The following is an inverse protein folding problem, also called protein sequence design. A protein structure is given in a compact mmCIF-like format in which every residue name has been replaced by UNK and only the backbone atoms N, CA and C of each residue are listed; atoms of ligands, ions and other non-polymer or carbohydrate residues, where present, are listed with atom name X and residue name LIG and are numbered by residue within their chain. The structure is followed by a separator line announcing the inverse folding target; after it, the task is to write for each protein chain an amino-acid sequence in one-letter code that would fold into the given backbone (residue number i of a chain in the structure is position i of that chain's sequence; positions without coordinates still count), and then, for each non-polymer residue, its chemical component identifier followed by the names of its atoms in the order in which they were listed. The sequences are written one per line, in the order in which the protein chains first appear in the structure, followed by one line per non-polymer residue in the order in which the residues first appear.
data_IF_875514755837
#
_entry.id   IF_875514755837
#
_cell.length_a   1.000
_cell.length_b   1.000
_cell.length_c   1.000
_cell.angle_alpha   90.00
_cell.angle_beta   90.00
_cell.angle_gamma   90.00
#
_symmetry.space_group_name_H-M   'P 1'
#
loop_
_entity.id
_entity.type
_entity.pdbx_description
1 polymer ?
#
# COMPACT_ATOMS: atom_id res chain seq x y z
N UNK A 1 15.88 5.15 -6.73
CA UNK A 1 16.01 6.70 -7.23
C UNK A 1 16.64 7.63 -6.44
N UNK A 2 17.52 8.72 -6.78
CA UNK A 2 17.83 10.01 -5.94
C UNK A 2 16.70 10.49 -5.42
N UNK A 3 16.84 11.43 -4.51
CA UNK A 3 15.58 12.26 -4.02
C UNK A 3 15.18 13.62 -4.81
N UNK A 4 15.88 13.73 -5.88
CA UNK A 4 15.32 14.54 -6.94
C UNK A 4 14.73 13.72 -8.02
N UNK A 5 15.38 12.66 -8.86
CA UNK A 5 14.99 12.11 -9.40
C UNK A 5 13.25 11.50 -8.60
N UNK A 6 12.51 10.99 -7.37
CA UNK A 6 11.63 10.81 -6.51
C UNK A 6 10.72 11.75 -7.06
N UNK A 7 11.17 13.37 -6.68
CA UNK A 7 10.31 13.97 -6.68
C UNK A 7 9.89 14.61 -7.90
N UNK A 8 10.71 14.68 -9.05
CA UNK A 8 10.22 14.45 -10.50
C UNK A 8 9.19 13.39 -11.00
N UNK A 9 9.62 12.28 -10.53
CA UNK A 9 8.34 11.16 -10.99
C UNK A 9 7.25 11.32 -9.76
N UNK A 10 7.12 11.98 -8.78
CA UNK A 10 5.86 11.96 -8.03
C UNK A 10 4.89 13.29 -8.57
N UNK A 11 5.52 14.26 -9.18
CA UNK A 11 5.09 15.46 -9.99
C UNK A 11 4.82 15.22 -10.86
N UNK A 12 5.53 14.34 -12.09
CA UNK A 12 5.36 14.04 -13.41
C UNK A 12 3.58 13.54 -13.34
N UNK A 13 3.48 12.28 -12.11
CA UNK A 13 2.25 11.49 -12.51
C UNK A 13 1.41 11.99 -11.53
N UNK A 14 1.63 13.24 -10.48
CA UNK A 14 0.36 13.50 -10.15
C UNK A 14 -0.96 14.19 -10.92
N UNK A 15 -0.55 14.74 -12.11
CA UNK A 15 -1.91 15.32 -12.96
C UNK A 15 -2.84 14.31 -13.02
N UNK A 16 -1.70 13.12 -13.95
CA UNK A 16 -2.82 11.62 -14.41
C UNK A 16 -3.53 11.23 -13.08
N UNK A 17 -2.40 10.83 -11.90
CA UNK A 17 -3.31 10.29 -11.02
C UNK A 17 -4.44 10.61 -10.19
N UNK A 18 -4.35 12.30 -10.26
CA UNK A 18 -5.65 12.98 -10.09
C UNK A 18 -6.91 12.92 -10.48
N UNK A 19 -6.25 13.08 -12.15
CA UNK A 19 -7.34 13.34 -12.47
C UNK A 19 -8.13 11.78 -13.07
N UNK A 20 -7.38 10.29 -12.88
CA UNK A 20 -8.06 9.34 -12.08
C UNK A 20 -9.25 8.89 -11.17
N UNK A 21 -8.88 9.60 -10.81
CA UNK A 21 -9.80 9.62 -9.00
C UNK A 21 -11.13 10.39 -9.66
N UNK A 22 -12.13 9.64 -8.44
CA UNK A 22 -13.13 10.71 -8.29
C UNK A 22 -13.10 11.74 -7.38
N UNK A 23 -13.67 12.55 -7.18
CA UNK A 23 -13.53 14.09 -6.82
C UNK A 23 -13.25 13.90 -4.90
N UNK A 24 -11.92 14.06 -4.68
CA UNK A 24 -11.64 14.12 -3.35
C UNK A 24 -10.85 12.61 -2.68
N UNK A 25 -10.98 11.68 -3.80
CA UNK A 25 -10.67 10.48 -3.33
C UNK A 25 -9.04 10.19 -3.63
N UNK A 26 -8.49 11.00 -4.21
CA UNK A 26 -6.81 11.37 -4.09
C UNK A 26 -6.44 12.10 -3.24
N UNK A 27 -5.67 11.82 -2.37
CA UNK A 27 -4.54 12.14 -1.25
C UNK A 27 -3.17 11.49 -1.41
N UNK A 28 -2.77 11.79 -2.78
CA UNK A 28 -1.57 11.38 -2.88
C UNK A 28 -0.80 9.68 -2.72
N UNK A 29 -2.22 8.96 -2.65
CA UNK A 29 -1.33 7.34 -2.75
C UNK A 29 -1.03 7.06 -4.44
N UNK A 30 0.14 6.17 -4.01
CA UNK A 30 0.74 4.90 -4.97
C UNK A 30 -0.24 3.78 -5.03
N UNK A 31 -1.27 4.00 -5.41
CA UNK A 31 -2.41 2.69 -5.36
C UNK A 31 -3.31 2.40 -5.80
N UNK A 32 -4.31 1.61 -5.82
CA UNK A 32 -5.46 1.72 -6.34
C UNK A 32 -6.95 2.07 -5.62
N UNK A 33 -6.46 2.35 -4.00
CA UNK A 33 -7.41 2.49 -3.02
C UNK A 33 -7.52 4.38 -3.21
N UNK A 34 -9.21 4.14 -2.92
CA UNK A 34 -9.40 5.51 -2.71
C UNK A 34 -9.27 6.03 -1.39
N UNK A 35 -9.42 7.42 -1.24
CA UNK A 35 -9.24 8.22 0.03
C UNK A 35 -10.63 7.73 1.44
N UNK A 36 -11.60 7.02 0.36
CA UNK A 36 -12.97 7.11 1.73
C UNK A 36 -12.44 5.38 1.97
N UNK A 37 -11.97 4.47 0.81
CA UNK A 37 -11.53 3.19 1.43
C UNK A 37 -10.28 3.00 2.28
N UNK A 38 -9.09 3.63 2.03
CA UNK A 38 -8.17 3.95 3.49
C UNK A 38 -8.73 4.41 4.72
N UNK A 39 -9.55 5.74 4.82
CA UNK A 39 -10.03 5.96 5.72
C UNK A 39 -10.60 4.96 6.47
N UNK A 40 -11.89 4.22 5.74
CA UNK A 40 -12.87 3.04 6.03
C UNK A 40 -11.98 1.95 6.63
N UNK A 41 -11.30 1.66 6.25
CA UNK A 41 -9.88 0.61 6.74
C UNK A 41 -9.25 1.15 8.06
N UNK A 42 -9.07 2.52 8.21
CA UNK A 42 -8.20 3.33 9.32
C UNK A 42 -9.12 2.81 10.54
N UNK A 43 -10.11 3.23 9.92
CA UNK A 43 -11.57 3.42 11.59
C UNK A 43 -11.69 2.14 12.07
N UNK A 44 -11.76 1.42 10.64
CA UNK A 44 -12.05 -0.68 11.41
C UNK A 44 -10.99 -1.08 12.33
N UNK A 45 -9.55 -0.45 11.93
CA UNK A 45 -8.19 -1.05 12.56
C UNK A 45 -8.54 0.06 13.72
N UNK A 46 -9.57 0.77 14.06
CA UNK A 46 -9.78 1.36 15.36
C UNK A 46 -8.49 3.05 15.52
N UNK A 47 -8.13 3.03 14.80
CA UNK A 47 -7.51 4.62 14.56
C UNK A 47 -8.17 6.08 14.60
N UNK A 48 -7.71 6.48 16.23
CA UNK A 48 -8.80 7.58 16.45
C UNK A 48 -7.31 8.15 17.17
N UNK A 49 -7.53 9.42 17.95
CA UNK A 49 -6.93 10.69 18.42
C UNK A 49 -6.02 9.56 19.62
N UNK A 50 -4.80 9.95 19.34
CA UNK A 50 -3.93 9.28 20.53
C UNK A 50 -3.78 8.03 20.71
N UNK A 51 -3.90 7.24 19.21
CA UNK A 51 -3.94 5.70 18.97
C UNK A 51 -2.18 5.87 18.25
N UNK A 52 -1.67 4.82 18.69
CA UNK A 52 0.23 4.50 18.09
C UNK A 52 0.04 3.58 16.66
N UNK A 53 0.33 4.55 15.78
CA UNK A 53 0.18 3.88 14.37
C UNK A 53 1.69 3.69 13.62
N UNK A 54 1.90 2.73 13.03
CA UNK A 54 2.98 2.49 12.41
C UNK A 54 2.00 2.31 10.91
N UNK A 55 2.99 2.39 10.48
CA UNK A 55 2.64 2.54 8.76
C UNK A 55 3.95 2.00 7.82
N UNK A 56 3.54 0.62 7.35
CA UNK A 56 4.72 0.07 7.00
C UNK A 56 5.09 0.50 5.25
N UNK A 57 6.18 0.76 5.22
CA UNK A 57 6.11 1.11 3.35
C UNK A 57 5.27 2.08 3.36
N UNK A 58 5.39 3.26 3.67
CA UNK A 58 4.12 4.60 3.63
C UNK A 58 4.83 5.35 2.24
N UNK A 59 5.75 4.94 1.47
CA UNK A 59 6.24 6.25 0.69
C UNK A 59 6.52 7.86 0.71
N UNK A 60 5.40 8.13 -0.29
CA UNK A 60 5.59 9.49 -0.16
C UNK A 60 4.19 10.61 1.37
N UNK A 61 3.80 9.49 2.01
CA UNK A 61 2.63 9.24 3.02
C UNK A 61 1.32 10.34 2.79
N UNK A 62 0.99 9.79 1.85
CA UNK A 62 -0.52 10.26 1.26
C UNK A 62 -1.50 10.04 2.28
N UNK A 63 -1.32 8.70 2.27
CA UNK A 63 -2.51 7.78 3.05
C UNK A 63 -2.30 8.30 4.60
N UNK A 64 -0.63 8.00 5.16
CA UNK A 64 -0.60 8.03 6.56
C UNK A 64 -1.16 9.69 6.81
N UNK A 65 -1.17 10.69 6.03
CA UNK A 65 -1.23 11.80 6.01
C UNK A 65 -2.64 12.34 6.44
N UNK A 66 -3.12 11.83 5.28
CA UNK A 66 -4.74 11.55 5.37
C UNK A 66 -5.22 11.14 6.81
N UNK A 67 -4.96 9.90 6.92
CA UNK A 67 -5.53 9.39 8.60
C UNK A 67 -5.21 10.18 9.21
N UNK A 68 -4.04 10.80 9.54
CA UNK A 68 -3.29 11.77 10.56
C UNK A 68 -4.32 13.15 10.72
N UNK A 69 -4.95 13.58 9.80
CA UNK A 69 -5.74 14.67 10.05
C UNK A 69 -6.56 14.47 10.31
N UNK A 70 -7.60 13.29 9.14
CA UNK A 70 -8.77 13.15 9.91
C UNK A 70 -9.20 12.28 11.33
N UNK A 71 -8.25 11.27 11.76
CA UNK A 71 -8.40 10.84 12.96
C UNK A 71 -8.07 10.83 14.13
N UNK A 72 -6.65 12.11 14.01
CA UNK A 72 -6.00 12.57 15.00
C UNK A 72 -4.96 11.93 15.68
N UNK A 73 -4.51 10.78 15.15
CA UNK A 73 -3.47 9.38 15.39
C UNK A 73 -2.18 9.82 15.82
N UNK A 74 -1.74 9.59 16.56
CA UNK A 74 0.38 9.51 16.95
C UNK A 74 0.89 8.50 15.65
N UNK A 75 1.50 9.11 14.64
CA UNK A 75 1.74 8.62 13.47
C UNK A 75 2.97 7.96 13.21
N UNK A 76 3.98 7.24 13.04
CA UNK A 76 5.00 6.84 12.17
C UNK A 76 5.04 6.02 10.64
N UNK A 77 5.61 6.48 10.34
CA UNK A 77 5.59 5.84 8.94
C UNK A 77 7.17 5.14 8.82
N UNK A 78 7.44 4.56 7.72
CA UNK A 78 8.57 3.52 7.55
C UNK A 78 8.55 3.40 5.83
N UNK A 79 9.54 3.68 5.26
CA UNK A 79 10.23 3.45 4.21
C UNK A 79 11.57 3.02 3.81
N UNK A 80 11.86 2.12 2.84
CA UNK A 80 13.47 1.98 2.61
C UNK A 80 14.15 3.14 2.38
N UNK A 81 13.18 4.25 1.09
CA UNK A 81 13.71 5.00 0.34
C UNK A 81 13.70 6.65 1.07
N UNK A 82 14.93 6.92 1.27
CA UNK A 82 15.22 8.14 1.80
C UNK A 82 14.26 9.46 1.17
N UNK A 83 14.54 9.14 -0.36
CA UNK A 83 13.89 10.11 -1.12
C UNK A 83 12.78 10.02 -1.13
N UNK A 84 11.55 8.73 -0.65
CA UNK A 84 10.02 8.90 -0.77
C UNK A 84 10.13 9.69 1.02
N UNK A 85 11.10 8.98 1.99
CA UNK A 85 10.83 9.99 3.65
C UNK A 85 10.83 11.32 4.09
N UNK A 86 11.84 11.88 2.55
CA UNK A 86 12.03 13.21 2.30
C UNK A 86 10.99 13.97 2.19
N UNK A 87 10.46 13.83 0.89
CA UNK A 87 9.13 14.12 0.48
C UNK A 87 7.91 14.19 1.33
N UNK A 88 7.75 13.02 2.61
CA UNK A 88 6.55 12.62 3.22
C UNK A 88 6.99 13.57 4.34
N UNK A 89 8.45 14.16 4.94
CA UNK A 89 8.67 15.02 6.00
C UNK A 89 8.20 16.36 5.80
N UNK A 90 8.32 16.69 4.57
CA UNK A 90 8.45 18.14 3.85
C UNK A 90 6.62 18.10 4.27
N UNK A 91 6.16 17.50 3.70
CA UNK A 91 4.45 16.99 3.72
C UNK A 91 3.40 17.31 5.12
N UNK A 92 3.96 16.77 5.54
CA UNK A 92 3.72 16.49 6.92
C UNK A 92 4.30 17.34 8.22
N UNK A 93 5.02 18.43 7.77
CA UNK A 93 5.33 19.52 8.37
C UNK A 93 4.12 19.89 9.70
N UNK A 94 2.85 19.92 9.61
CA UNK A 94 1.93 20.42 10.36
C UNK A 94 1.06 18.94 11.24
N UNK A 95 1.55 18.13 11.07
CA UNK A 95 0.78 16.97 11.49
C UNK A 95 2.04 16.37 12.83
N UNK A 96 1.35 15.23 13.63
CA UNK A 96 1.68 14.48 14.33
C UNK A 96 2.34 13.12 14.13
N UNK A 97 3.30 13.30 12.70
CA UNK A 97 3.90 12.43 11.89
C UNK A 97 5.80 12.65 11.96
N UNK A 98 5.93 11.02 12.25
CA UNK A 98 6.92 10.80 12.13
C UNK A 98 7.43 9.65 11.02
N UNK A 99 8.77 10.02 10.26
CA UNK A 99 8.56 9.70 9.35
C UNK A 99 10.56 9.14 9.88
N UNK A 100 10.68 7.65 9.28
CA UNK A 100 12.15 7.03 9.18
C UNK A 100 11.92 6.07 8.28
N UNK A 101 13.37 6.06 7.68
CA UNK A 101 14.26 5.85 6.87
C UNK A 101 14.55 3.89 6.81
N UNK A 102 13.89 3.44 6.82
CA UNK A 102 13.85 1.83 7.21
C UNK A 102 13.48 0.80 6.40
N UNK A 103 14.29 -0.31 6.31
CA UNK A 103 14.13 -1.66 5.26
C UNK A 103 13.60 -2.39 5.94
N UNK A 104 12.43 -3.19 5.59
CA UNK A 104 11.20 -3.68 6.25
C UNK A 104 11.00 -4.93 5.52
N UNK A 105 11.65 -6.52 6.11
CA UNK A 105 11.87 -6.74 7.62
C UNK A 105 13.41 -6.23 7.69
N UNK A 106 13.84 -5.64 9.22
CA UNK A 106 12.96 -5.76 10.38
C UNK A 106 11.98 -4.82 10.56
N UNK A 107 11.29 -5.04 11.08
CA UNK A 107 9.93 -3.69 11.82
C UNK A 107 10.69 -3.08 12.99
N UNK A 108 10.09 -2.00 12.64
CA UNK A 108 10.61 -1.16 14.23
C UNK A 108 9.94 -1.39 15.58
N UNK A 109 10.72 -1.53 16.28
CA UNK A 109 10.22 -2.47 17.91
C UNK A 109 8.85 -1.17 18.30
N UNK A 110 7.81 -1.96 19.03
CA UNK A 110 6.68 -1.33 19.42
C UNK A 110 7.07 -1.52 20.97
N UNK A 111 5.44 -1.05 21.27
CA UNK A 111 4.33 -1.81 21.10
C UNK A 111 3.54 -0.29 20.20
N UNK A 112 3.02 -1.09 19.16
CA UNK A 112 1.93 -0.07 18.69
C UNK A 112 0.39 -0.68 18.72
N UNK A 113 -0.62 0.47 18.91
CA UNK A 113 -1.86 0.06 19.12
C UNK A 113 -2.38 -0.88 17.45
N UNK A 114 -2.19 -0.13 16.35
CA UNK A 114 -2.05 -0.54 15.32
C UNK A 114 -1.09 -0.03 14.28
N UNK A 115 -0.89 -1.39 12.87
CA UNK A 115 -0.26 -1.20 12.32
C UNK A 115 -0.59 -1.30 10.77
N UNK A 116 -0.05 -0.68 10.07
CA UNK A 116 -0.72 -0.49 8.63
C UNK A 116 0.36 -1.25 7.28
N UNK A 117 -0.30 -1.90 6.43
CA UNK A 117 0.60 -2.34 5.04
C UNK A 117 -0.43 -2.43 4.09
N UNK A 118 -0.34 -1.02 3.39
CA UNK A 118 -1.85 -0.48 2.19
C UNK A 118 -0.81 -0.57 0.55
N UNK A 119 -1.40 -1.68 0.09
CA UNK A 119 -0.92 -2.04 -1.20
C UNK A 119 0.42 -2.43 -1.57
N UNK A 120 0.94 -3.27 -0.29
CA UNK A 120 2.77 -3.44 -0.34
C UNK A 120 2.99 -4.91 0.23
N UNK A 121 1.99 -5.55 1.10
CA UNK A 121 1.70 -7.03 1.13
C UNK A 121 2.59 -8.05 -0.04
N UNK A 122 2.14 -8.02 -1.10
CA UNK A 122 2.75 -8.12 -2.93
C UNK A 122 3.94 -8.25 -2.75
N UNK A 123 5.12 -7.37 -2.02
CA UNK A 123 6.25 -6.96 -2.72
C UNK A 123 6.94 -8.06 -1.54
N UNK A 124 6.55 -8.90 -0.56
CA UNK A 124 7.47 -9.50 0.27
C UNK A 124 7.27 -11.22 -0.36
N UNK A 125 8.31 -11.53 -0.50
CA UNK A 125 8.46 -12.52 -0.85
C UNK A 125 8.16 -13.69 0.16
N UNK A 126 8.67 -13.38 1.79
CA UNK A 126 8.53 -14.04 2.86
C UNK A 126 7.28 -13.15 3.77
N UNK A 127 6.18 -13.84 3.64
CA UNK A 127 4.79 -13.21 4.40
C UNK A 127 4.86 -13.72 5.63
N UNK A 128 5.74 -14.87 5.88
CA UNK A 128 5.57 -15.84 7.39
C UNK A 128 6.65 -14.32 8.23
N UNK A 129 8.04 -14.47 7.94
CA UNK A 129 8.60 -13.75 8.68
C UNK A 129 7.78 -12.45 8.75
N UNK A 130 7.27 -11.47 7.78
CA UNK A 130 6.57 -10.20 7.48
C UNK A 130 5.38 -10.34 8.92
N UNK A 131 4.55 -11.31 8.77
CA UNK A 131 3.50 -11.41 9.33
C UNK A 131 3.94 -11.96 11.48
N UNK A 132 5.10 -12.35 10.97
CA UNK A 132 5.16 -12.78 12.72
C UNK A 132 5.58 -11.59 13.41
N UNK A 133 6.90 -10.65 12.32
CA UNK A 133 7.09 -9.75 13.22
C UNK A 133 6.28 -8.55 13.66
N UNK A 134 5.32 -8.15 12.42
CA UNK A 134 4.34 -7.21 12.61
C UNK A 134 3.21 -8.02 13.77
N UNK A 135 3.00 -9.16 13.89
CA UNK A 135 2.58 -9.75 15.55
C UNK A 135 3.63 -9.45 16.67
N UNK A 136 4.53 -9.52 16.77
CA UNK A 136 5.73 -9.22 17.86
C UNK A 136 5.19 -7.43 17.91
N UNK A 137 5.29 -6.77 17.10
CA UNK A 137 5.13 -5.22 16.65
C UNK A 137 3.99 -4.30 17.35
N UNK A 138 2.93 -5.08 17.07
CA UNK A 138 1.15 -5.26 17.97
C UNK A 138 1.73 -4.93 19.59
N UNK A 139 0.90 -4.38 20.13
CA UNK A 139 0.37 -4.61 21.79
C UNK A 139 -0.80 -5.94 21.61
N UNK A 140 -1.20 -6.44 22.81
CA UNK A 140 -2.31 -7.35 23.15
C UNK A 140 -3.79 -6.51 22.67
N UNK A 141 -4.49 -6.94 21.70
CA UNK A 141 -5.68 -6.13 21.27
C UNK A 141 -5.19 -5.11 20.24
N UNK A 142 -4.20 -4.81 19.72
CA UNK A 142 -3.52 -4.03 18.62
C UNK A 142 -3.96 -4.71 17.82
N UNK A 143 -4.12 -4.22 16.75
CA UNK A 143 -4.91 -4.74 14.72
C UNK A 143 -3.83 -4.29 14.07
N UNK A 144 -3.78 -5.23 13.06
CA UNK A 144 -3.27 -4.99 11.46
C UNK A 144 -4.05 -4.65 11.04
N UNK A 145 -4.22 -3.67 9.95
CA UNK A 145 -4.84 -3.27 8.65
C UNK A 145 -4.21 -3.14 7.46
N UNK A 146 -4.67 -4.29 6.69
CA UNK A 146 -3.88 -4.23 5.10
C UNK A 146 -4.79 -4.85 4.11
N UNK A 147 -4.30 -4.72 2.72
CA UNK A 147 -4.76 -4.82 1.60
C UNK A 147 -3.72 -6.48 1.08
N UNK A 148 -4.24 -7.15 0.20
CA UNK A 148 -3.70 -8.37 -0.16
C UNK A 148 -3.97 -8.51 -1.86
N UNK A 149 -3.72 -8.54 -2.94
CA UNK A 149 -3.55 -9.31 -4.01
C UNK A 149 -3.25 -10.88 -3.90
N UNK A 150 -4.53 -11.46 -3.45
CA UNK A 150 -4.92 -12.88 -3.83
C UNK A 150 -4.70 -13.49 -5.28
N UNK A 151 -3.50 -14.52 -5.29
CA UNK A 151 -4.23 -14.99 -6.57
C UNK A 151 -2.78 -16.40 -6.14
N UNK A 152 -2.90 -17.00 -6.97
CA UNK A 152 -1.40 -18.30 -7.29
C UNK A 152 -0.15 -17.26 -7.67
N UNK A 153 0.45 -17.70 -7.47
CA UNK A 153 1.92 -17.46 -7.81
C UNK A 153 2.24 -17.31 -9.61
N UNK A 154 2.85 -15.87 -9.86
CA UNK A 154 3.08 -16.18 -11.04
C UNK A 154 3.52 -16.89 -12.03
N UNK A 155 3.12 -17.42 -12.90
CA UNK A 155 4.07 -18.21 -13.95
C UNK A 155 5.28 -17.52 -14.55
N UNK A 156 6.28 -18.35 -15.54
CA UNK A 156 7.46 -18.14 -15.84
C UNK A 156 6.90 -16.89 -16.74
N UNK A 157 5.66 -16.91 -17.71
CA UNK A 157 5.35 -16.31 -18.69
C UNK A 157 4.46 -14.84 -18.47
N UNK A 158 3.63 -14.68 -16.86
CA UNK A 158 3.45 -13.86 -16.44
C UNK A 158 4.72 -13.09 -15.88
N UNK A 159 5.50 -12.98 -15.17
CA UNK A 159 6.84 -12.70 -14.94
C UNK A 159 7.89 -11.94 -16.01
N UNK A 160 7.70 -12.60 -17.35
CA UNK A 160 8.28 -11.84 -18.16
C UNK A 160 7.39 -11.15 -18.98
N UNK A 161 6.45 -10.63 -18.74
CA UNK A 161 5.56 -9.53 -19.23
C UNK A 161 5.04 -8.57 -18.43
N UNK A 162 5.31 -9.18 -16.97
CA UNK A 162 5.27 -8.38 -15.30
C UNK A 162 6.06 -7.04 -15.68
N UNK A 163 6.23 -5.91 -15.79
CA UNK A 163 7.16 -5.24 -15.17
C UNK A 163 7.64 -5.26 -13.84
N UNK A 164 9.07 -4.98 -13.30
CA UNK A 164 8.98 -5.28 -11.99
C UNK A 164 8.56 -6.60 -11.21
N UNK A 165 8.16 -7.60 -12.08
CA UNK A 165 7.78 -8.90 -11.37
C UNK A 165 8.48 -9.73 -10.32
N UNK A 166 10.02 -9.10 -9.89
CA UNK A 166 10.54 -9.59 -8.26
C UNK A 166 10.06 -8.85 -7.39
N UNK A 167 9.06 -7.85 -7.72
CA UNK A 167 7.86 -7.27 -6.11
C UNK A 167 6.79 -7.71 -6.07
N UNK A 168 6.26 -8.87 -7.17
CA UNK A 168 5.02 -9.06 -7.09
C UNK A 168 5.00 -10.63 -6.87
N UNK A 169 4.36 -11.03 -5.71
CA UNK A 169 4.49 -12.46 -4.93
C UNK A 169 2.95 -12.32 -4.50
N UNK A 170 1.79 -13.08 -5.72
CA UNK A 170 0.65 -13.09 -5.26
C UNK A 170 0.65 -14.75 -4.27
N UNK A 171 -0.68 -14.40 -3.03
CA UNK A 171 -0.45 -15.53 -2.39
C UNK A 171 -1.94 -15.93 -2.39
N UNK A 172 -2.38 -17.20 -2.21
CA UNK A 172 -3.86 -17.48 -2.29
C UNK A 172 -4.30 -17.31 -0.62
N UNK A 173 -5.39 -16.56 -0.79
CA UNK A 173 -6.22 -16.27 0.59
C UNK A 173 -6.27 -17.69 1.53
N UNK A 174 -6.02 -18.81 1.68
CA UNK A 174 -6.37 -19.93 2.80
C UNK A 174 -4.64 -20.09 2.56
N UNK A 175 -3.91 -20.04 2.22
CA UNK A 175 -2.68 -19.60 3.13
C UNK A 175 -1.88 -18.53 3.46
N UNK A 176 -2.79 -17.26 3.39
CA UNK A 176 -2.79 -16.14 4.03
C UNK A 176 -3.52 -16.31 5.59
N UNK A 177 -4.16 -16.56 5.62
CA UNK A 177 -5.50 -17.77 6.89
C UNK A 177 -4.55 -18.40 7.35
N UNK A 178 -4.26 -19.09 6.67
CA UNK A 178 -2.93 -20.17 7.93
C UNK A 178 -2.33 -19.21 8.19
N UNK A 179 -1.18 -18.72 7.63
CA UNK A 179 -0.19 -17.57 8.34
C UNK A 179 -0.84 -16.92 9.55
N UNK A 180 -1.86 -15.58 9.15
CA UNK A 180 -2.43 -14.89 10.25
C UNK A 180 -2.57 -16.07 11.74
N UNK A 181 -3.47 -17.61 11.13
CA UNK A 181 -3.09 -18.36 12.60
C UNK A 181 -2.58 -18.92 13.20
N UNK A 182 -1.43 -19.03 12.70
CA UNK A 182 -0.06 -20.02 13.10
C UNK A 182 0.79 -18.77 13.74
N UNK A 183 0.41 -17.28 13.23
CA UNK A 183 1.15 -15.94 14.05
C UNK A 183 0.81 -15.61 15.05
N UNK A 184 -0.68 -16.37 15.79
CA UNK A 184 -1.86 -15.79 16.42
C UNK A 184 -2.38 -14.44 16.02
N UNK A 185 -2.80 -14.34 14.99
CA UNK A 185 -3.50 -13.11 14.41
C UNK A 185 -5.24 -13.57 14.31
N UNK A 186 -5.99 -12.71 14.97
CA UNK A 186 -7.26 -13.18 14.19
C UNK A 186 -8.23 -12.06 13.75
N UNK A 187 -8.25 -13.10 12.21
CA UNK A 187 -9.30 -11.95 11.45
C UNK A 187 -10.75 -11.22 12.32
N UNK A 188 -10.88 -10.02 12.26
CA UNK A 188 -11.66 -9.36 12.58
C UNK A 188 -12.97 -8.53 11.74
N UNK A 189 -11.80 -8.58 9.95
CA UNK A 189 -13.21 -7.96 8.91
C UNK A 189 -12.22 -8.31 8.00
N UNK A 190 -12.68 -8.80 7.39
CA UNK A 190 -12.34 -8.58 5.56
C UNK A 190 -13.14 -8.42 4.61
N UNK A 191 -12.94 -7.86 3.66
CA UNK A 191 -13.83 -7.38 2.21
C UNK A 191 -13.39 -7.64 0.86
N UNK A 192 -13.58 -8.07 -0.06
CA UNK A 192 -13.30 -8.17 -1.28
C UNK A 192 -13.70 -7.06 -2.32
N UNK A 193 -12.27 -6.11 -2.62
CA UNK A 193 -12.41 -4.83 -2.89
C UNK A 193 -11.71 -5.15 -4.59
N UNK A 194 -11.86 -5.95 -4.90
CA UNK A 194 -11.29 -6.39 -6.74
C UNK A 194 -12.25 -5.46 -7.64
N UNK A 195 -13.33 -5.06 -7.42
CA UNK A 195 -14.12 -4.49 -8.36
C UNK A 195 -14.37 -2.84 -8.24
N UNK A 196 -13.78 -2.56 -6.64
CA UNK A 196 -13.87 -0.83 -7.15
C UNK A 196 -12.27 -0.78 -7.22
N UNK A 197 -11.32 -1.75 -7.39
CA UNK A 197 -9.80 -1.51 -7.85
C UNK A 197 -9.55 -1.64 -8.91
N UNK A 198 -10.35 -2.38 -9.82
CA UNK A 198 -10.43 -2.78 -11.27
C UNK A 198 -11.24 -1.39 -11.29
N UNK A 199 -12.04 -0.97 -11.14
CA UNK A 199 -12.56 0.87 -11.96
C UNK A 199 -10.80 1.69 -11.73
N UNK A 200 -10.41 1.94 -10.83
CA UNK A 200 -9.14 2.84 -10.26
C UNK A 200 -8.03 2.59 -11.47
N UNK A 201 -7.64 1.33 -11.08
CA UNK A 201 -6.48 0.91 -12.15
C UNK A 201 -6.89 1.14 -14.05
N UNK A 202 -8.47 0.90 -14.22
CA UNK A 202 -8.73 1.26 -15.43
C UNK A 202 -8.10 2.75 -15.96
N UNK A 203 -9.13 3.27 -15.18
CA UNK A 203 -8.88 5.09 -14.88
C UNK A 203 -7.54 5.30 -15.26
N UNK A 204 -6.75 5.04 -14.02
CA UNK A 204 -5.34 5.19 -14.07
C UNK A 204 -4.82 5.25 -15.42
N UNK A 205 -4.75 3.99 -15.74
CA UNK A 205 -4.37 3.47 -17.28
C UNK A 205 -4.35 4.32 -18.45
N UNK A 206 -6.10 4.60 -18.32
CA UNK A 206 -6.79 5.90 -19.27
C UNK A 206 -5.50 7.26 -19.25
N UNK A 207 -5.52 8.12 -17.74
CA UNK A 207 -4.77 8.49 -17.73
C UNK A 207 -3.19 8.75 -17.88
N UNK A 208 -2.77 8.48 -17.54
CA UNK A 208 -1.31 7.55 -17.99
C UNK A 208 -1.31 7.70 -19.60
N UNK A 209 -2.18 6.97 -20.27
CA UNK A 209 -2.17 7.20 -21.78
C UNK A 209 -2.34 8.34 -22.36
N UNK A 210 -3.67 9.32 -21.84
CA UNK A 210 -3.70 10.26 -22.03
C UNK A 210 -2.91 11.42 -21.97
N UNK A 211 -1.61 11.55 -21.36
CA UNK A 211 -0.48 12.38 -20.87
C UNK A 211 0.94 11.62 -21.05
N UNK A 212 0.82 10.24 -22.02
CA UNK A 212 1.77 9.62 -22.35
C UNK A 212 3.16 10.21 -22.98
N UNK A 213 2.89 11.59 -23.52
CA UNK A 213 4.09 11.98 -24.45
C UNK A 213 4.60 12.98 -23.15
N UNK A 214 4.01 13.89 -21.99
CA UNK A 214 4.01 14.80 -21.31
C UNK A 214 5.36 14.13 -20.17
N UNK A 215 4.81 12.31 -20.34
CA UNK A 215 5.24 12.06 -18.93
C UNK A 215 6.36 11.36 -19.74
N UNK A 216 6.97 11.30 -20.46
CA UNK A 216 7.81 10.76 -21.43
C UNK A 216 9.06 11.28 -21.69
N UNK A 217 8.30 12.69 -21.77
CA UNK A 217 9.22 14.00 -22.12
C UNK A 217 9.95 14.13 -20.32
N UNK A 218 9.15 13.60 -19.53
CA UNK A 218 10.03 14.18 -17.75
C UNK A 218 10.67 12.69 -17.29
N UNK A 219 10.11 11.59 -17.64
CA UNK A 219 10.75 10.67 -17.05
C UNK A 219 11.13 9.66 -17.95
N UNK A 220 11.04 9.58 -19.24
CA UNK A 220 11.54 8.85 -20.56
C UNK A 220 10.37 7.59 -20.42
N UNK A 221 10.48 7.59 -22.21
CA UNK A 221 9.67 6.19 -22.78
C UNK A 221 9.53 5.01 -21.88
N UNK A 222 10.37 4.23 -21.87
CA UNK A 222 10.24 3.06 -21.41
C UNK A 222 9.92 3.30 -19.54
N UNK A 223 9.83 4.60 -18.60
CA UNK A 223 8.79 4.54 -18.14
C UNK A 223 7.53 4.60 -17.57
N UNK A 224 7.05 5.15 -18.97
CA UNK A 224 5.65 4.98 -19.38
C UNK A 224 5.30 4.09 -20.12
N UNK A 225 6.15 3.12 -20.44
CA UNK A 225 5.65 1.83 -21.42
C UNK A 225 5.58 0.98 -20.13
N UNK A 226 6.56 0.64 -19.38
CA UNK A 226 6.34 0.21 -18.20
C UNK A 226 5.08 0.23 -17.09
N UNK A 227 4.80 1.45 -16.82
CA UNK A 227 3.79 2.12 -16.12
C UNK A 227 2.17 1.76 -16.64
N UNK A 228 2.40 1.83 -18.19
CA UNK A 228 1.14 1.17 -19.10
C UNK A 228 0.62 0.15 -19.23
N UNK A 229 1.99 -0.71 -19.03
CA UNK A 229 1.99 -2.14 -19.25
C UNK A 229 1.60 -2.50 -18.00
N UNK A 230 2.12 -2.61 -16.87
CA UNK A 230 1.66 -2.92 -15.57
C UNK A 230 0.19 -2.75 -15.11
N UNK A 231 -0.18 -1.45 -15.35
CA UNK A 231 -1.40 -1.18 -15.10
C UNK A 231 -2.76 -1.95 -16.20
N UNK A 232 -2.21 -2.32 -17.47
CA UNK A 232 -3.21 -3.39 -18.77
C UNK A 232 -2.97 -4.13 -17.50
N UNK A 233 -2.06 -4.80 -17.11
CA UNK A 233 -2.33 -6.36 -16.85
C UNK A 233 -2.93 -6.27 -15.39
N UNK A 234 -2.81 -5.48 -14.50
CA UNK A 234 -3.78 -5.48 -13.27
C UNK A 234 -5.19 -5.69 -13.72
N UNK A 235 -5.11 -4.75 -14.64
CA UNK A 235 -6.85 -4.33 -15.27
C UNK A 235 -7.30 -5.56 -15.45
N UNK A 236 -6.37 -6.39 -16.02
CA UNK A 236 -7.11 -7.58 -16.99
C UNK A 236 -7.23 -8.94 -16.00
N UNK A 237 -6.18 -9.02 -14.78
CA UNK A 237 -6.12 -9.95 -13.86
C UNK A 237 -7.16 -9.45 -12.76
N UNK A 238 -7.38 -8.93 -12.76
CA UNK A 238 -8.76 -8.11 -11.75
C UNK A 238 -10.22 -8.22 -12.69
N UNK A 239 -9.91 -8.14 -13.77
CA UNK A 239 -11.54 -8.56 -14.31
C UNK A 239 -11.46 -10.07 -14.83
N UNK A 240 -10.60 -10.93 -15.10
CA UNK A 240 -10.48 -12.11 -15.20
C UNK A 240 -10.84 -12.55 -13.38
N UNK A 241 -10.64 -12.40 -12.85
CA UNK A 241 -9.99 -13.33 -11.36
C UNK A 241 -9.14 -13.67 -11.74
N UNK A 242 -8.03 -13.38 -11.98
CA UNK A 242 -6.93 -14.43 -11.91
C UNK A 242 -6.03 -13.41 -10.82
N UNK A 243 -6.29 -12.33 -10.50
CA UNK A 243 -6.23 -11.91 -9.24
C UNK A 243 -7.07 -11.20 -8.48
N UNK A 244 -7.51 -11.04 -7.32
CA UNK A 244 -8.35 -11.09 -6.09
C UNK A 244 -7.83 -9.69 -5.28
N UNK A 245 -8.59 -8.65 -5.06
CA UNK A 245 -8.29 -7.45 -3.81
C UNK A 245 -8.57 -7.86 -3.15
N UNK A 246 -8.44 -7.61 -1.75
CA UNK A 246 -8.81 -7.72 -0.23
C UNK A 246 -8.33 -6.89 0.29
N UNK A 247 -9.38 -6.48 1.65
CA UNK A 247 -8.73 -5.65 2.31
C UNK A 247 -9.08 -6.10 3.53
N UNK A 248 -7.89 -6.22 5.00
CA UNK A 248 -8.37 -6.57 6.21
C UNK A 248 -8.19 -6.11 7.45
N UNK A 249 -8.76 -5.87 8.65
CA UNK A 249 -8.47 -6.29 9.72
C UNK A 249 -8.26 -7.46 10.81
N UNK A 250 -7.18 -7.17 11.33
CA UNK A 250 -6.90 -8.91 12.28
C UNK A 250 -6.43 -8.08 13.28
N UNK A 251 -6.49 -8.75 14.61
CA UNK A 251 -6.14 -8.19 15.69
C UNK A 251 -5.29 -9.73 16.60
N UNK A 252 -4.30 -8.73 17.54
CA UNK A 252 -3.56 -9.74 18.43
C UNK A 252 -4.45 -9.99 19.60
N UNK A 253 -5.09 -10.85 20.11
CA UNK A 253 -5.56 -11.36 20.75
C UNK A 253 -5.32 -11.64 22.26
N UNK A 254 -5.97 -11.22 23.54
CA UNK A 254 -5.65 -11.31 24.52
C UNK A 254 -5.22 -13.04 24.62
N UNK A 255 -4.29 -13.73 24.98
CA UNK A 255 -3.78 -14.56 25.63
C UNK A 255 -3.42 -15.46 24.55
N UNK A 256 -2.98 -15.33 22.93
CA UNK A 256 -2.40 -16.25 22.41
C UNK A 256 -0.84 -16.54 23.00
#
# INVERSE_FOLDING_TARGET
MNGNERAVYDLALRWARLSAYPAGEFVGQESFMRASEILSLAVKAGVSSGVSVLDLCCGVAGPGRFITSELGCEYVGVDASSSAIDIARERAADLACRFEVAQVPPIPAGPFDVVLLLETVLAFPDKDTLLREIAAALKVGGRFAFTLEEGRPLTRGERQRMPAADTVWLMPLPELLSFLERVGLRVLWQDECSESHRVIVESLTNAFAARADDIAAQLGRRVVDDLLSSHRIWSDWLREGRARKFAFVVEKPQGA
#
